data_IF_553806310834
#
_entry.id   IF_553806310834
#
_cell.length_a   1.000
_cell.length_b   1.000
_cell.length_c   1.000
_cell.angle_alpha   90.00
_cell.angle_beta   90.00
_cell.angle_gamma   90.00
#
_symmetry.space_group_name_H-M   'P 1'
#
loop_
_entity.id
_entity.type
_entity.pdbx_description
1 polymer ?
#
# COMPACT_ATOMS: atom_id res chain seq x y z
N UNK A 1 -14.45 0.45 -0.53
CA UNK A 1 -14.09 -0.71 -0.60
C UNK A 1 -14.07 -1.41 -1.56
N UNK A 2 -14.85 -0.93 -2.80
CA UNK A 2 -14.38 -1.87 -4.04
C UNK A 2 -12.74 -1.23 -4.97
N UNK A 3 -12.59 -0.04 -4.82
CA UNK A 3 -11.21 0.08 -5.43
C UNK A 3 -9.82 -0.45 -4.66
N UNK A 4 -9.73 -1.30 -3.62
CA UNK A 4 -8.84 -2.03 -2.94
C UNK A 4 -8.68 -3.11 -3.66
N UNK A 5 -9.59 -4.27 -4.24
CA UNK A 5 -10.11 -5.22 -5.24
C UNK A 5 -9.69 -4.67 -6.86
N UNK A 6 -10.49 -3.89 -6.77
CA UNK A 6 -10.03 -3.10 -8.05
C UNK A 6 -9.19 -2.41 -8.66
N UNK A 7 -7.80 -2.17 -7.83
CA UNK A 7 -6.53 -1.89 -8.17
C UNK A 7 -5.74 -2.69 -8.06
N UNK A 8 -5.93 -3.86 -7.66
CA UNK A 8 -5.18 -5.11 -7.24
C UNK A 8 -5.13 -6.30 -8.30
N UNK A 9 -6.31 -5.98 -9.43
CA UNK A 9 -6.74 -6.47 -10.40
C UNK A 9 -6.42 -6.14 -11.45
N UNK A 10 -5.72 -4.74 -11.76
CA UNK A 10 -4.81 -4.33 -12.41
C UNK A 10 -3.21 -4.01 -12.51
N UNK A 11 -3.03 -4.98 -11.06
CA UNK A 11 -1.04 -4.70 -10.69
C UNK A 11 -0.75 -6.09 -12.43
N UNK A 12 -0.89 -7.02 -12.32
CA UNK A 12 -0.77 -7.81 -13.29
C UNK A 12 -0.14 -7.50 -14.66
N UNK A 13 -1.18 -6.33 -15.13
CA UNK A 13 -1.39 -5.84 -16.21
C UNK A 13 -0.14 -4.41 -16.41
N UNK A 14 -0.33 -3.99 -15.05
CA UNK A 14 0.56 -2.86 -15.12
C UNK A 14 1.99 -2.97 -14.85
N UNK A 15 2.22 -4.24 -14.22
CA UNK A 15 3.60 -4.36 -13.82
C UNK A 15 4.04 -5.76 -15.11
N UNK A 16 3.50 -5.84 -16.02
CA UNK A 16 3.56 -6.94 -17.03
C UNK A 16 5.20 -6.65 -17.60
N UNK A 17 5.89 -5.35 -17.97
CA UNK A 17 6.70 -5.08 -18.90
C UNK A 17 8.02 -6.01 -17.77
N UNK A 18 7.87 -6.12 -16.67
CA UNK A 18 9.03 -7.05 -15.79
C UNK A 18 8.97 -8.28 -15.74
N UNK A 19 9.48 -9.14 -16.14
CA UNK A 19 9.48 -10.78 -16.27
C UNK A 19 10.37 -11.01 -14.71
N UNK A 20 11.00 -10.48 -14.41
CA UNK A 20 11.68 -10.39 -12.92
C UNK A 20 10.79 -11.02 -11.95
N UNK A 21 10.88 -12.00 -11.31
CA UNK A 21 10.03 -12.40 -10.49
C UNK A 21 10.58 -11.90 -8.66
N UNK A 22 12.16 -11.62 -9.07
CA UNK A 22 12.39 -11.41 -7.36
C UNK A 22 12.40 -9.84 -7.13
N UNK A 23 11.72 -9.54 -6.11
CA UNK A 23 11.14 -8.58 -5.52
C UNK A 23 12.88 -7.31 -5.47
N UNK A 24 14.17 -7.77 -5.42
CA UNK A 24 15.19 -7.06 -4.99
C UNK A 24 15.84 -6.87 -6.73
N UNK A 25 14.85 -7.07 -8.04
CA UNK A 25 14.77 -7.11 -9.16
C UNK A 25 14.24 -5.90 -10.14
N UNK A 26 13.22 -5.93 -9.09
CA UNK A 26 11.77 -4.76 -8.92
C UNK A 26 11.81 -3.90 -8.28
N UNK A 27 12.62 -2.82 -7.87
CA UNK A 27 13.07 -1.61 -6.80
C UNK A 27 11.42 -0.92 -7.01
N UNK A 28 11.24 -0.46 -8.40
CA UNK A 28 10.12 0.26 -7.90
C UNK A 28 8.84 -0.15 -7.49
N UNK A 29 8.41 -1.64 -8.16
CA UNK A 29 7.42 -2.20 -7.66
C UNK A 29 7.33 -2.25 -5.85
N UNK A 30 8.16 -3.11 -5.74
CA UNK A 30 8.76 -3.27 -3.88
C UNK A 30 8.61 -1.94 -3.61
N UNK A 31 9.12 -0.70 -3.66
CA UNK A 31 8.96 0.35 -3.14
C UNK A 31 7.59 0.96 -2.94
N UNK A 32 6.96 0.67 -4.14
CA UNK A 32 5.16 1.18 -3.87
C UNK A 32 4.92 0.18 -2.99
N UNK A 33 4.65 -0.76 -2.98
CA UNK A 33 4.38 -2.06 -2.12
C UNK A 33 4.08 -1.77 -0.94
N UNK A 34 5.92 -1.27 -0.48
CA UNK A 34 6.10 -1.26 1.11
C UNK A 34 5.55 0.15 1.73
N UNK A 35 5.32 1.38 0.35
CA UNK A 35 4.79 2.07 1.15
C UNK A 35 2.88 2.30 1.20
N UNK A 36 2.72 1.48 0.43
CA UNK A 36 1.02 0.44 0.41
C UNK A 36 0.62 0.24 1.79
N UNK A 37 1.37 -0.95 2.17
CA UNK A 37 1.52 -1.53 3.53
C UNK A 37 1.65 -0.70 4.38
N UNK A 38 2.25 0.16 4.88
CA UNK A 38 2.71 1.00 5.72
C UNK A 38 1.39 2.07 5.63
N UNK A 39 0.98 2.56 4.54
CA UNK A 39 -0.18 3.32 4.57
C UNK A 39 -1.56 2.24 5.12
N UNK A 40 -1.38 1.57 4.76
CA UNK A 40 -2.68 0.31 5.48
C UNK A 40 -2.78 0.15 6.31
N UNK A 41 -1.46 -0.23 7.16
CA UNK A 41 -1.11 -0.32 8.83
C UNK A 41 -1.59 1.23 9.25
N UNK A 42 -1.33 1.94 8.86
CA UNK A 42 -1.08 3.14 9.42
C UNK A 42 -2.64 3.78 9.86
N UNK A 43 -3.39 3.77 8.42
CA UNK A 43 -5.00 3.65 8.46
C UNK A 43 -5.82 3.22 9.19
N UNK A 44 -5.41 1.32 9.21
CA UNK A 44 -6.06 0.55 10.07
C UNK A 44 -6.10 0.97 11.63
N UNK A 45 -4.31 1.23 11.77
CA UNK A 45 -4.56 1.44 13.29
C UNK A 45 -5.45 2.98 13.69
N UNK A 46 -5.36 3.97 12.57
CA UNK A 46 -6.16 5.03 12.64
C UNK A 46 -7.76 5.11 12.84
N UNK A 47 -7.56 3.94 12.33
CA UNK A 47 -9.55 4.07 12.40
C UNK A 47 -9.96 3.25 14.34
N UNK A 48 -8.74 2.79 14.68
CA UNK A 48 -8.96 2.47 16.68
C UNK A 48 -9.11 3.52 17.20
N UNK A 49 -8.86 4.80 16.46
CA UNK A 49 -8.26 5.96 17.28
C UNK A 49 -9.74 6.88 17.15
N UNK A 50 -9.74 8.21 18.28
CA UNK A 50 -10.64 9.34 17.84
C UNK A 50 -10.16 10.15 16.87
N UNK A 51 -10.96 10.84 15.59
CA UNK A 51 -10.75 11.35 14.50
C UNK A 51 -10.04 11.87 14.24
N UNK A 52 -9.58 13.14 15.73
CA UNK A 52 -8.60 14.06 15.60
C UNK A 52 -7.36 13.65 15.79
N UNK A 53 -6.99 12.43 16.09
CA UNK A 53 -5.91 11.75 16.47
C UNK A 53 -5.92 10.50 15.07
N UNK A 54 -6.42 10.14 14.34
CA UNK A 54 -6.54 9.18 13.10
C UNK A 54 -5.41 9.45 12.45
N UNK A 55 -4.82 10.33 12.06
CA UNK A 55 -3.72 10.68 10.92
C UNK A 55 -2.32 11.12 11.37
N UNK A 56 -2.54 11.19 13.10
CA UNK A 56 -1.33 11.57 13.34
C UNK A 56 -0.64 10.35 14.47
N UNK A 57 -2.08 9.12 14.31
CA UNK A 57 -2.19 8.80 15.68
C UNK A 57 -0.99 9.20 17.25
N UNK A 58 -1.62 10.39 17.50
CA UNK A 58 -1.15 10.58 18.43
C UNK A 58 0.76 10.94 18.91
N UNK A 59 1.63 10.75 17.50
CA UNK A 59 2.91 10.62 17.84
C UNK A 59 3.62 12.11 17.17
N UNK A 60 2.61 12.73 16.38
CA UNK A 60 2.43 14.67 16.45
C UNK A 60 1.41 14.90 16.48
#
# INVERSE_FOLDING_TARGET
MVLVPAGLLTVPFLENDNKFQNPFRRPVATTIFLIDTAVALWLGIGASLPIEKSLTLGVF
#
